data_IF_300610659706
#
_entry.id   IF_300610659706
#
_cell.length_a   1.000
_cell.length_b   1.000
_cell.length_c   1.000
_cell.angle_alpha   90.00
_cell.angle_beta   90.00
_cell.angle_gamma   90.00
#
_symmetry.space_group_name_H-M   'P 1'
#
loop_
_entity.id
_entity.type
_entity.pdbx_description
1 polymer ?
#
# COMPACT_ATOMS: atom_id res chain seq x y z
N UNK A 1 0.93 19.92 0.71
CA UNK A 1 2.51 19.13 1.38
C UNK A 1 1.43 18.28 1.96
N UNK A 2 0.49 18.62 3.27
CA UNK A 2 0.18 17.75 4.30
C UNK A 2 -0.58 16.50 3.86
N UNK A 3 -1.61 16.57 2.85
CA UNK A 3 -2.71 15.75 2.86
C UNK A 3 -1.55 14.83 2.13
N UNK A 4 -0.71 14.95 1.11
CA UNK A 4 0.29 14.24 0.52
C UNK A 4 0.70 13.10 1.46
N UNK A 5 1.84 13.66 2.40
CA UNK A 5 1.85 13.17 3.35
C UNK A 5 0.95 12.14 4.33
N UNK A 6 0.19 12.97 4.85
CA UNK A 6 -0.13 11.86 6.10
C UNK A 6 -1.27 10.83 5.18
N UNK A 7 -2.07 11.19 4.19
CA UNK A 7 -2.93 9.91 3.04
C UNK A 7 -1.37 9.06 3.21
N UNK A 8 0.03 9.34 2.63
CA UNK A 8 0.87 8.47 2.63
C UNK A 8 1.24 7.27 3.48
N UNK A 9 1.08 7.61 4.88
CA UNK A 9 1.15 7.06 6.43
C UNK A 9 -0.19 6.61 6.94
N UNK A 10 -1.23 7.28 6.64
CA UNK A 10 -2.21 6.77 6.99
C UNK A 10 -2.96 5.66 6.84
N UNK A 11 -3.31 6.00 5.40
CA UNK A 11 -3.82 4.64 4.41
C UNK A 11 -3.08 3.03 4.53
N UNK A 12 -1.55 3.44 4.12
CA UNK A 12 -0.84 2.06 4.61
C UNK A 12 -0.88 1.58 5.97
N UNK A 13 -1.27 2.45 7.35
CA UNK A 13 -0.99 1.92 8.67
C UNK A 13 -2.42 1.26 8.43
N UNK A 14 -3.36 1.56 7.79
CA UNK A 14 -4.81 1.39 8.35
C UNK A 14 -4.98 0.44 7.19
N UNK A 15 -4.59 0.24 5.86
CA UNK A 15 -4.65 -1.21 5.19
C UNK A 15 -4.09 -2.22 6.15
N UNK A 16 -2.50 -1.86 6.19
CA UNK A 16 -1.81 -3.39 7.24
C UNK A 16 -2.45 -3.57 8.41
N UNK A 17 -2.90 -2.45 9.37
CA UNK A 17 -4.09 -2.76 10.69
C UNK A 17 -5.49 -3.84 10.04
N UNK A 18 -6.13 -3.11 9.06
CA UNK A 18 -7.22 -3.93 8.30
C UNK A 18 -6.82 -5.64 8.14
N UNK A 19 -5.63 -5.74 7.75
CA UNK A 19 -5.66 -6.83 6.98
C UNK A 19 -4.60 -7.91 7.30
N UNK A 20 -4.00 -7.33 8.13
CA UNK A 20 -2.63 -8.31 8.67
C UNK A 20 -2.51 -9.99 8.77
N UNK A 21 -4.14 -9.92 9.87
CA UNK A 21 -4.31 -10.91 11.15
C UNK A 21 -5.70 -11.80 9.58
N UNK A 22 -5.76 -11.42 8.28
CA UNK A 22 -7.03 -11.91 7.62
C UNK A 22 -7.48 -13.89 7.64
N UNK A 23 -5.94 -14.09 7.75
CA UNK A 23 -5.87 -15.52 7.23
C UNK A 23 -5.57 -16.16 8.60
N UNK A 24 -4.83 -15.72 9.00
CA UNK A 24 -3.53 -16.51 10.67
C UNK A 24 -4.78 -16.48 11.52
N UNK A 25 -5.75 -15.48 12.08
CA UNK A 25 -6.74 -15.34 12.80
C UNK A 25 -7.98 -16.55 12.82
N UNK A 26 -8.01 -17.00 11.49
CA UNK A 26 -9.19 -18.26 10.91
C UNK A 26 -7.99 -19.42 10.76
N UNK A 27 -7.05 -19.35 10.68
CA UNK A 27 -5.71 -20.41 10.88
C UNK A 27 -5.89 -20.90 12.61
N UNK A 28 -6.00 -19.70 13.42
CA UNK A 28 -6.07 -20.22 14.98
C UNK A 28 -7.21 -20.10 15.29
N UNK A 29 -8.07 -19.50 15.34
CA UNK A 29 -9.46 -20.27 14.98
C UNK A 29 -10.02 -22.01 15.01
N UNK A 30 -8.78 -22.43 14.08
CA UNK A 30 -10.04 -23.58 13.30
C UNK A 30 -10.68 -23.23 12.18
N UNK A 31 -11.27 -22.32 12.43
CA UNK A 31 -12.60 -21.81 11.33
C UNK A 31 -12.44 -21.93 9.76
N UNK A 32 -10.62 -22.07 9.67
CA UNK A 32 -10.62 -22.39 8.20
C UNK A 32 -10.76 -23.84 7.54
N UNK A 33 -11.01 -24.99 8.44
CA UNK A 33 -10.89 -26.05 8.76
C UNK A 33 -12.84 -26.14 8.03
N UNK A 34 -13.58 -25.45 8.51
CA UNK A 34 -14.89 -25.43 8.29
C UNK A 34 -14.78 -24.46 6.73
N UNK A 35 -14.11 -23.81 6.36
CA UNK A 35 -14.23 -22.74 4.83
C UNK A 35 -13.92 -23.70 4.34
N UNK A 36 -12.60 -25.11 4.34
CA UNK A 36 -11.80 -25.78 3.50
C UNK A 36 -12.65 -27.01 3.57
N UNK A 37 -13.57 -26.97 4.11
CA UNK A 37 -14.87 -28.19 3.83
C UNK A 37 -15.64 -27.79 3.08
N UNK A 38 -15.86 -26.83 2.55
CA UNK A 38 -16.69 -26.23 1.48
C UNK A 38 -16.13 -26.53 0.27
N UNK A 39 -16.70 -26.36 -0.73
CA UNK A 39 -16.22 -26.76 -2.27
C UNK A 39 -15.56 -25.46 -3.22
N UNK A 40 -14.48 -24.78 -2.07
CA UNK A 40 -13.91 -23.63 -2.00
C UNK A 40 -12.08 -24.23 -2.19
N UNK A 41 -11.65 -23.42 -3.64
CA UNK A 41 -10.38 -23.84 -3.27
C UNK A 41 -9.54 -22.61 -2.41
N UNK A 42 -8.10 -22.53 -2.25
CA UNK A 42 -7.48 -22.13 -1.05
C UNK A 42 -6.98 -20.42 -1.77
N UNK A 43 -7.23 -20.57 -3.15
CA UNK A 43 -6.65 -19.38 -3.84
C UNK A 43 -8.43 -18.17 -3.50
N UNK A 44 -9.36 -19.23 -3.85
CA UNK A 44 -10.39 -18.44 -3.27
C UNK A 44 -11.10 -17.66 -2.10
N UNK A 45 -10.18 -18.22 -1.04
CA UNK A 45 -10.38 -17.94 0.21
C UNK A 45 -9.30 -17.07 0.10
N UNK A 46 -8.31 -16.91 -0.35
CA UNK A 46 -7.31 -15.55 -0.32
C UNK A 46 -7.53 -14.68 -0.95
N UNK A 47 -8.35 -15.10 -2.26
CA UNK A 47 -8.98 -13.88 -3.28
C UNK A 47 -10.63 -12.98 -2.38
N UNK A 48 -10.57 -13.70 -1.72
CA UNK A 48 -11.74 -13.19 -1.50
C UNK A 48 -11.80 -12.26 -0.07
N UNK A 49 -10.80 -12.74 0.75
CA UNK A 49 -9.46 -11.96 1.57
C UNK A 49 -9.44 -10.67 1.77
N UNK A 50 -8.91 -10.47 0.25
CA UNK A 50 -8.50 -9.97 -0.79
C UNK A 50 -8.95 -8.54 -1.33
N UNK A 51 -10.18 -9.20 -1.78
CA UNK A 51 -11.44 -8.39 -2.08
C UNK A 51 -12.46 -7.50 -0.80
N UNK A 52 -12.52 -8.38 0.02
CA UNK A 52 -13.55 -7.59 0.91
C UNK A 52 -12.54 -7.20 1.88
N UNK A 53 -11.30 -7.09 2.11
CA UNK A 53 -10.31 -5.80 2.78
C UNK A 53 -10.19 -5.05 1.75
N UNK A 54 -9.93 -4.99 0.90
CA UNK A 54 -9.89 -3.92 -0.05
C UNK A 54 -11.30 -3.19 -0.26
N UNK A 55 -12.18 -3.60 0.10
CA UNK A 55 -13.77 -2.98 -0.18
C UNK A 55 -13.64 -1.91 1.65
N UNK A 56 -13.29 -3.04 2.24
CA UNK A 56 -13.15 -2.26 3.98
C UNK A 56 -12.25 -0.84 4.08
N UNK A 57 -11.32 -0.70 3.29
CA UNK A 57 -10.28 0.22 3.78
C UNK A 57 -10.53 1.41 2.73
N UNK A 58 -10.79 1.17 0.81
CA UNK A 58 -11.46 1.73 -0.09
C UNK A 58 -12.46 2.44 0.21
N UNK A 59 -13.70 2.06 0.39
CA UNK A 59 -14.57 2.55 1.00
C UNK A 59 -14.74 3.85 1.71
N UNK A 60 -14.11 3.78 2.66
CA UNK A 60 -14.35 5.05 3.76
C UNK A 60 -13.04 6.00 3.27
N UNK A 61 -12.01 5.78 2.45
CA UNK A 61 -11.21 6.29 1.94
C UNK A 61 -11.90 7.52 0.50
N UNK A 62 -12.85 6.54 -0.27
CA UNK A 62 -13.62 7.28 -1.21
C UNK A 62 -14.79 8.32 -0.20
N UNK A 63 -15.70 7.47 0.60
CA UNK A 63 -16.78 8.61 1.31
C UNK A 63 -16.09 9.77 1.67
N UNK A 64 -14.83 9.51 2.61
CA UNK A 64 -14.31 10.82 2.89
C UNK A 64 -13.80 11.32 1.83
N UNK A 65 -13.28 11.46 1.02
CA UNK A 65 -12.71 12.47 -0.37
C UNK A 65 -14.25 13.07 -0.71
N UNK A 66 -15.45 12.34 -0.78
CA UNK A 66 -16.37 12.75 -1.59
C UNK A 66 -17.59 13.52 -0.21
N UNK A 67 -17.41 13.72 0.96
CA UNK A 67 -17.50 14.32 2.04
C UNK A 67 -16.74 15.53 2.05
N UNK A 68 -15.23 15.63 1.94
CA UNK A 68 -14.55 16.79 1.59
C UNK A 68 -14.99 17.48 0.65
N UNK A 69 -15.07 17.00 -1.09
CA UNK A 69 -15.14 17.77 -2.03
C UNK A 69 -16.04 18.55 -1.58
N UNK A 70 -17.40 17.82 -0.73
CA UNK A 70 -18.98 18.82 -0.84
C UNK A 70 -18.47 20.15 0.31
N UNK A 71 -17.36 19.67 1.06
CA UNK A 71 -17.54 20.53 2.00
C UNK A 71 -16.22 21.51 1.00
N UNK A 72 -15.92 21.20 0.30
CA UNK A 72 -14.78 22.39 -0.47
C UNK A 72 -15.69 23.06 -1.60
N UNK A 73 -16.48 22.61 -1.77
CA UNK A 73 -17.69 23.28 -3.15
C UNK A 73 -17.80 24.73 -2.62
N UNK A 74 -17.94 25.64 -1.42
CA UNK A 74 -17.89 27.06 -0.91
C UNK A 74 -16.84 27.34 -1.77
N UNK A 75 -16.26 27.20 -1.83
CA UNK A 75 -14.26 27.70 -1.26
C UNK A 75 -14.28 27.46 -2.99
N UNK A 76 -14.42 26.80 -3.67
CA UNK A 76 -13.85 26.03 -5.69
C UNK A 76 -13.69 26.53 -6.37
N UNK A 77 -13.68 28.01 -5.84
CA UNK A 77 -13.15 28.86 -7.19
C UNK A 77 -11.66 28.39 -7.29
N UNK A 78 -11.11 27.61 -8.44
CA UNK A 78 -10.09 26.96 -8.50
C UNK A 78 -10.04 25.55 -8.33
N UNK A 79 -10.77 24.69 -8.11
CA UNK A 79 -11.28 23.74 -7.46
C UNK A 79 -10.80 22.59 -8.85
N UNK A 80 -9.52 21.93 -9.76
CA UNK A 80 -10.07 21.06 -10.72
C UNK A 80 -10.04 19.57 -10.00
N UNK A 81 -11.43 19.47 -10.42
CA UNK A 81 -12.13 17.95 -10.04
C UNK A 81 -10.96 17.48 -10.80
N UNK A 82 -10.87 17.00 -12.08
CA UNK A 82 -10.03 15.94 -12.47
C UNK A 82 -8.66 15.53 -11.59
N UNK A 83 -8.26 16.24 -11.45
CA UNK A 83 -7.23 16.02 -10.38
C UNK A 83 -7.57 16.09 -8.95
N UNK A 84 -9.10 16.28 -8.07
CA UNK A 84 -9.28 15.82 -7.23
C UNK A 84 -9.48 14.36 -7.33
N UNK A 85 -10.66 13.92 -8.22
CA UNK A 85 -10.48 12.88 -8.94
C UNK A 85 -9.30 11.53 -8.72
N UNK A 86 -8.47 12.09 -9.23
CA UNK A 86 -7.12 11.39 -9.32
C UNK A 86 -6.47 11.36 -8.38
N UNK A 87 -6.49 12.11 -7.53
CA UNK A 87 -5.63 11.58 -6.21
C UNK A 87 -6.55 10.78 -5.18
N UNK A 88 -7.68 11.27 -5.25
CA UNK A 88 -8.48 10.15 -4.53
C UNK A 88 -8.85 8.75 -5.05
N UNK A 89 -8.77 8.41 -6.16
CA UNK A 89 -8.09 7.13 -6.91
C UNK A 89 -6.67 6.59 -6.16
N UNK A 90 -5.91 7.39 -6.56
CA UNK A 90 -4.62 6.96 -6.47
C UNK A 90 -4.48 6.60 -5.11
N UNK A 91 -5.23 7.07 -4.11
CA UNK A 91 -5.23 7.08 -2.64
C UNK A 91 -5.73 5.69 -2.39
N UNK A 92 -7.22 5.68 -2.74
CA UNK A 92 -7.54 4.45 -2.81
C UNK A 92 -6.74 3.24 -3.05
N UNK A 93 -6.14 3.22 -4.46
CA UNK A 93 -5.47 2.16 -5.19
C UNK A 93 -4.03 1.99 -3.95
N UNK A 94 -3.25 3.05 -3.35
CA UNK A 94 -2.69 2.96 -2.55
C UNK A 94 -2.67 1.99 -1.42
N UNK A 95 -3.95 2.33 -1.05
CA UNK A 95 -4.72 1.40 0.08
C UNK A 95 -4.82 -0.18 -0.17
N UNK A 96 -5.39 -0.48 -1.59
CA UNK A 96 -5.42 -1.97 -2.13
C UNK A 96 -4.29 -2.24 -1.92
N UNK A 97 -3.41 -1.52 -2.04
CA UNK A 97 -1.84 -2.58 -2.46
C UNK A 97 -1.56 -2.93 -1.31
N UNK A 98 -1.73 -2.34 -0.66
CA UNK A 98 -1.06 -2.43 1.29
C UNK A 98 -2.04 -3.02 2.04
N UNK A 99 -3.34 -3.52 1.26
CA UNK A 99 -3.95 -5.18 1.70
C UNK A 99 -3.62 -5.85 1.41
N UNK A 100 -2.72 -6.31 -0.81
CA UNK A 100 -2.51 -7.37 -1.10
C UNK A 100 -1.34 -7.45 -0.26
N UNK A 101 -0.42 -6.99 0.16
CA UNK A 101 0.48 -7.09 0.91
C UNK A 101 0.61 -7.75 2.25
N UNK A 102 -0.22 -7.03 3.40
CA UNK A 102 -1.03 -7.36 4.50
C UNK A 102 -1.66 -9.25 4.71
N UNK A 103 -2.17 -9.65 3.42
CA UNK A 103 -3.37 -10.56 3.12
C UNK A 103 -2.10 -11.62 2.94
N UNK A 104 -1.04 -11.07 1.54
CA UNK A 104 0.10 -11.91 1.45
C UNK A 104 1.04 -12.12 2.36
N UNK A 105 1.26 -11.32 3.12
CA UNK A 105 2.12 -11.88 4.97
C UNK A 105 1.74 -12.82 5.33
N UNK A 106 -0.30 -12.37 5.46
CA UNK A 106 -0.68 -13.13 6.79
C UNK A 106 -0.77 -14.78 5.86
N UNK A 107 -0.97 -14.70 4.57
CA UNK A 107 -1.09 -16.11 3.96
C UNK A 107 0.27 -16.89 4.29
N UNK A 108 1.22 -16.47 3.93
CA UNK A 108 2.78 -17.04 4.34
C UNK A 108 3.18 -17.30 5.96
N UNK A 109 2.46 -16.50 6.96
CA UNK A 109 3.03 -16.65 8.59
C UNK A 109 1.59 -17.65 8.93
N UNK A 110 2.59 -18.52 9.70
CA UNK A 110 1.99 -19.58 10.82
C UNK A 110 1.35 -18.76 11.55
N UNK A 111 1.55 -17.64 12.50
CA UNK A 111 0.94 -17.01 13.43
C UNK A 111 0.77 -15.71 13.55
N UNK A 112 -0.87 -15.18 14.35
CA UNK A 112 -1.08 -13.77 14.23
C UNK A 112 0.08 -12.85 14.63
N UNK A 113 0.89 -13.04 15.33
CA UNK A 113 2.02 -13.03 15.91
C UNK A 113 3.28 -12.45 14.38
N UNK A 114 3.82 -13.25 14.06
CA UNK A 114 4.14 -13.58 12.57
C UNK A 114 3.80 -12.43 11.54
N UNK A 115 2.86 -12.59 11.31
CA UNK A 115 1.76 -12.01 10.31
C UNK A 115 1.80 -10.20 10.69
N UNK A 116 1.78 -9.75 12.06
CA UNK A 116 1.90 -8.39 12.60
C UNK A 116 3.26 -7.77 12.49
N UNK A 117 4.08 -8.39 12.92
CA UNK A 117 5.62 -8.62 12.83
C UNK A 117 5.93 -8.24 11.41
N UNK A 118 5.71 -9.58 10.69
CA UNK A 118 5.83 -9.18 8.78
C UNK A 118 5.30 -8.03 8.40
N UNK A 119 4.43 -7.96 8.67
CA UNK A 119 3.46 -6.49 8.17
C UNK A 119 3.81 -4.97 8.85
N UNK A 120 4.10 -5.19 9.74
CA UNK A 120 4.88 -3.58 10.78
C UNK A 120 6.10 -4.14 10.26
N UNK A 121 7.38 -4.45 9.81
CA UNK A 121 8.44 -4.90 9.26
C UNK A 121 8.52 -3.94 8.06
N UNK A 122 7.65 -4.78 6.95
CA UNK A 122 7.35 -4.55 5.68
C UNK A 122 7.04 -3.10 5.75
N UNK A 123 6.20 -2.29 6.19
CA UNK A 123 5.66 -0.82 6.36
C UNK A 123 6.81 -0.21 6.77
N UNK A 124 7.78 -0.47 7.81
CA UNK A 124 8.76 0.11 8.35
C UNK A 124 9.84 0.13 7.25
N UNK A 125 10.40 -0.58 6.85
CA UNK A 125 11.23 -0.93 5.34
C UNK A 125 10.92 -0.15 4.32
N UNK A 126 9.45 0.11 3.94
CA UNK A 126 8.69 1.04 2.89
C UNK A 126 9.09 2.54 3.08
N UNK A 127 8.81 2.57 4.64
CA UNK A 127 8.67 4.02 4.79
C UNK A 127 10.13 4.61 5.64
N UNK A 128 10.60 3.56 6.49
CA UNK A 128 12.04 4.66 7.05
C UNK A 128 13.39 3.57 6.36
N UNK A 129 13.61 2.67 5.53
CA UNK A 129 15.07 1.56 5.38
C UNK A 129 14.40 1.64 4.11
N UNK A 130 13.93 2.43 3.33
CA UNK A 130 14.00 2.43 1.49
C UNK A 130 15.20 2.51 1.14
N UNK A 131 15.10 4.41 1.77
CA UNK A 131 16.42 5.45 1.26
C UNK A 131 17.35 4.58 1.21
N UNK A 132 17.64 4.36 2.30
CA UNK A 132 19.05 3.41 2.46
C UNK A 132 19.27 2.09 2.14
N UNK A 133 18.31 1.21 1.72
CA UNK A 133 18.23 0.08 0.60
C UNK A 133 18.92 0.80 -0.50
N UNK A 134 18.08 2.11 -1.31
CA UNK A 134 18.52 2.44 -3.01
C UNK A 134 19.64 3.64 -2.85
N UNK A 135 19.89 3.82 -1.61
CA UNK A 135 21.35 4.00 -1.32
C UNK A 135 22.63 3.09 -1.57
N UNK A 136 22.01 2.01 -0.89
CA UNK A 136 23.37 0.58 -0.82
C UNK A 136 23.13 -0.02 -2.11
N UNK A 137 22.23 -0.49 -2.33
CA UNK A 137 22.50 -0.73 -3.69
C UNK A 137 22.76 -0.32 -5.18
N UNK A 138 22.49 1.10 -5.32
CA UNK A 138 22.92 1.88 -6.30
C UNK A 138 24.83 2.10 -5.85
N UNK A 139 25.26 2.59 -4.61
CA UNK A 139 26.75 2.20 -4.41
C UNK A 139 27.37 0.90 -4.87
N UNK A 140 26.55 0.19 -3.90
CA UNK A 140 26.89 -1.51 -4.81
C UNK A 140 27.18 -1.76 -6.36
N UNK A 141 26.02 -1.53 -6.88
CA UNK A 141 26.27 -1.75 -8.19
C UNK A 141 27.36 -0.38 -8.78
N UNK A 142 27.57 0.74 -8.63
CA UNK A 142 28.67 1.13 -9.10
C UNK A 142 29.74 0.92 -8.80
N UNK A 143 30.18 0.26 -7.88
CA UNK A 143 31.81 -0.30 -7.53
C UNK A 143 31.54 -1.51 -8.24
N UNK A 144 30.56 -2.42 -8.33
CA UNK A 144 30.77 -3.78 -8.99
C UNK A 144 30.53 -3.74 -10.03
N UNK A 145 29.92 -2.50 -10.48
CA UNK A 145 29.85 -3.03 -12.20
C UNK A 145 30.26 -1.17 -12.80
N UNK A 146 30.31 -0.63 -12.08
CA UNK A 146 30.88 0.82 -12.68
C UNK A 146 30.01 1.50 -13.34
N UNK A 147 29.00 1.40 -13.01
CA UNK A 147 27.66 2.31 -13.15
C UNK A 147 28.12 3.90 -14.17
N UNK A 148 27.37 4.37 -14.75
CA UNK A 148 27.91 5.17 -15.35
C UNK A 148 26.91 6.39 -14.37
N UNK A 149 26.46 8.19 -14.46
CA UNK A 149 25.51 8.69 -14.01
C UNK A 149 24.78 8.57 -14.59
N UNK A 150 24.06 8.85 -15.60
CA UNK A 150 22.32 8.23 -16.54
C UNK A 150 22.05 6.69 -15.51
N UNK A 151 22.96 5.68 -15.77
CA UNK A 151 22.01 3.86 -15.18
C UNK A 151 21.98 4.20 -13.58
N UNK A 152 22.97 4.87 -12.96
CA UNK A 152 22.73 4.85 -11.22
C UNK A 152 21.17 6.07 -11.85
N UNK A 153 20.89 6.76 -12.34
CA UNK A 153 19.96 7.31 -11.89
C UNK A 153 18.28 6.56 -12.45
N UNK A 154 18.68 6.06 -13.27
CA UNK A 154 17.47 4.94 -13.85
C UNK A 154 17.30 3.88 -12.89
N UNK A 155 18.59 3.50 -12.33
CA UNK A 155 18.41 2.22 -11.48
C UNK A 155 17.73 3.05 -10.07
N UNK A 156 18.31 3.99 -9.53
CA UNK A 156 17.28 4.73 -8.12
C UNK A 156 15.49 4.99 -8.81
N UNK A 157 15.42 5.37 -9.89
CA UNK A 157 14.13 5.47 -10.48
C UNK A 157 13.15 3.97 -10.38
N UNK A 158 14.47 3.04 -10.82
CA UNK A 158 13.35 2.08 -10.93
C UNK A 158 13.09 1.03 -9.39
N UNK A 159 14.08 1.33 -8.54
CA UNK A 159 14.11 1.32 -6.87
C UNK A 159 12.96 2.14 -6.38
N UNK A 160 12.90 3.00 -6.70
CA UNK A 160 11.73 4.06 -5.94
C UNK A 160 10.45 3.81 -6.65
N UNK A 161 10.12 3.10 -7.63
CA UNK A 161 8.98 2.95 -8.34
C UNK A 161 8.64 1.10 -7.47
N UNK A 162 9.31 0.66 -7.28
CA UNK A 162 9.23 -0.40 -6.36
C UNK A 162 8.89 -0.63 -4.87
N UNK A 163 8.49 0.77 -4.58
CA UNK A 163 8.25 1.11 -2.95
C UNK A 163 6.73 1.91 -3.21
N UNK A 164 5.62 1.49 -3.32
CA UNK A 164 4.23 1.78 -3.01
C UNK A 164 3.85 3.26 -2.68
N UNK A 165 4.41 3.50 -1.47
CA UNK A 165 4.56 4.78 -0.82
C UNK A 165 5.32 5.57 -1.71
N UNK A 166 6.42 5.38 -2.59
CA UNK A 166 7.06 6.44 -3.26
C UNK A 166 6.70 6.83 -4.40
N UNK A 167 5.58 5.34 -5.04
CA UNK A 167 5.51 5.43 -6.54
C UNK A 167 4.54 6.10 -5.98
N UNK A 168 3.44 6.09 -4.57
CA UNK A 168 2.49 7.25 -5.18
C UNK A 168 2.62 8.93 -4.67
N UNK A 169 3.62 9.08 -3.55
CA UNK A 169 4.14 10.57 -4.02
C UNK A 169 4.52 10.83 -5.16
N UNK A 170 5.11 10.15 -5.95
CA UNK A 170 5.60 10.75 -7.44
C UNK A 170 4.16 10.94 -8.39
N UNK A 171 3.65 9.87 -8.02
CA UNK A 171 2.20 10.31 -9.22
C UNK A 171 1.28 11.60 -8.27
N UNK A 172 1.08 11.60 -7.26
CA UNK A 172 0.42 12.59 -6.82
C UNK A 172 1.51 13.77 -7.26
N UNK A 173 3.13 13.78 -7.18
CA UNK A 173 3.41 14.77 -7.27
C UNK A 173 2.91 15.49 -9.39
N UNK A 174 3.37 14.67 -9.51
CA UNK A 174 2.94 15.18 -11.06
C UNK A 174 1.50 15.06 -11.12
N UNK A 175 0.69 15.42 -10.78
CA UNK A 175 -1.00 15.69 -10.24
C UNK A 175 -1.11 17.41 -10.43
N UNK A 176 0.52 18.17 -9.66
CA UNK A 176 0.02 19.33 -9.40
C UNK A 176 1.12 20.43 -9.50
N UNK A 177 1.50 19.91 -10.86
CA UNK A 177 2.75 20.47 -11.91
C UNK A 177 2.05 20.71 -13.01
#
# INVERSE_FOLDING_TARGET
>A
FLLKQGTGIIIPLTALVVAYGSITRERESETIKLLLSLPHSRDDVVLGKFLGRSGVVTLPVLIGFFVAFLALLPAASGLDIFVYVQFALLTALLGVVFVGIAVGVSAAANTNQQALVGAGGLFATFWFLWTFFVKGINRAATELFGLSTPEQFQLRLALKILNPSQAYKTLVDSLFV
#
